data_IF_360476661041
#
_entry.id   IF_360476661041
#
_cell.length_a   1.000
_cell.length_b   1.000
_cell.length_c   1.000
_cell.angle_alpha   90.00
_cell.angle_beta   90.00
_cell.angle_gamma   90.00
#
_symmetry.space_group_name_H-M   'P 1'
#
loop_
_entity.id
_entity.type
_entity.pdbx_description
1 polymer ?
#
# COMPACT_ATOMS: atom_id res chain seq x y z
N UNK A 1 5.39 18.24 0.58
CA UNK A 1 5.88 17.90 -0.81
C UNK A 1 4.76 16.68 -1.69
N UNK A 2 4.44 16.27 -2.66
CA UNK A 2 3.91 14.99 -2.87
C UNK A 2 4.80 13.69 -2.57
N UNK A 3 3.55 13.19 -1.61
CA UNK A 3 4.15 11.86 -1.50
C UNK A 3 4.56 11.09 -2.66
N UNK A 4 5.85 10.28 -2.90
CA UNK A 4 5.96 9.33 -4.13
C UNK A 4 6.26 7.80 -3.27
N UNK A 5 5.77 7.25 -4.12
CA UNK A 5 5.45 6.22 -3.75
C UNK A 5 6.33 5.34 -4.96
N UNK A 6 7.33 4.24 -5.10
CA UNK A 6 7.66 3.57 -5.92
C UNK A 6 7.68 1.64 -5.30
N UNK A 7 6.79 0.88 -5.86
CA UNK A 7 6.82 -0.73 -5.75
C UNK A 7 7.78 -1.78 -5.89
N UNK A 8 8.21 -2.38 -5.81
CA UNK A 8 9.19 -3.29 -5.76
C UNK A 8 9.22 -4.52 -5.21
N UNK A 9 9.21 -5.66 -6.40
CA UNK A 9 9.11 -7.00 -5.72
C UNK A 9 10.28 -7.70 -4.98
N UNK A 10 11.42 -7.01 -4.97
CA UNK A 10 12.36 -7.13 -4.16
C UNK A 10 13.12 -5.39 -4.05
N UNK A 11 12.70 -5.32 -2.97
CA UNK A 11 13.03 -3.33 -2.53
C UNK A 11 14.99 -3.54 -1.97
N UNK A 12 15.28 -4.74 -1.38
CA UNK A 12 16.45 -4.45 -0.85
C UNK A 12 17.22 -4.96 -1.28
N UNK A 13 17.17 -6.05 -2.75
CA UNK A 13 17.32 -6.02 -3.91
C UNK A 13 18.01 -5.07 -4.87
N UNK A 14 16.61 -4.29 -4.91
CA UNK A 14 16.87 -2.75 -5.65
C UNK A 14 17.74 -1.78 -5.06
N UNK A 15 17.97 -1.81 -3.81
CA UNK A 15 18.78 -0.47 -3.17
C UNK A 15 19.68 -0.65 -2.56
N UNK A 16 20.44 -2.03 -2.75
CA UNK A 16 21.68 -2.16 -3.11
C UNK A 16 22.41 -1.72 -4.25
N UNK A 17 21.58 -1.82 -5.37
CA UNK A 17 22.32 -1.06 -6.55
C UNK A 17 22.49 0.49 -6.47
N UNK A 18 21.93 1.45 -5.53
CA UNK A 18 22.08 2.66 -5.41
C UNK A 18 22.10 3.30 -4.16
N UNK A 19 23.07 4.04 -4.46
CA UNK A 19 23.14 5.29 -3.21
C UNK A 19 22.27 5.54 -2.47
N UNK A 20 21.53 5.31 -1.29
CA UNK A 20 20.90 5.83 -0.75
C UNK A 20 21.12 6.24 0.43
N UNK A 21 20.09 7.28 1.10
CA UNK A 21 20.19 7.17 2.72
C UNK A 21 18.74 6.86 3.41
N UNK A 22 18.44 5.90 4.17
CA UNK A 22 17.22 5.78 5.00
C UNK A 22 16.61 6.96 5.68
N UNK A 23 15.44 7.13 5.45
CA UNK A 23 15.03 7.84 6.42
C UNK A 23 14.77 7.85 7.46
N UNK A 24 14.75 8.32 8.71
CA UNK A 24 14.06 8.27 9.97
C UNK A 24 12.83 9.01 10.66
N UNK A 25 12.31 8.59 11.20
CA UNK A 25 10.62 8.69 11.87
C UNK A 25 11.00 9.15 13.32
N UNK A 26 10.74 10.28 14.11
CA UNK A 26 10.29 10.59 15.54
C UNK A 26 9.20 9.93 16.75
N UNK A 27 9.44 8.41 17.10
CA UNK A 27 8.44 7.61 17.66
C UNK A 27 8.85 8.00 19.56
N UNK A 28 7.70 8.28 19.96
CA UNK A 28 7.65 7.92 21.59
C UNK A 28 9.21 8.61 22.06
N UNK A 29 9.95 9.78 21.29
CA UNK A 29 11.05 10.71 21.42
C UNK A 29 12.22 9.77 20.99
N UNK A 30 12.22 8.62 20.22
CA UNK A 30 13.33 8.27 19.61
C UNK A 30 13.06 8.61 17.89
N UNK A 31 14.79 8.40 17.79
CA UNK A 31 14.49 8.37 16.33
C UNK A 31 14.79 6.95 15.61
N UNK A 32 13.86 6.75 14.94
CA UNK A 32 14.30 5.04 14.70
C UNK A 32 13.72 5.32 12.74
N UNK A 33 14.48 3.97 12.69
CA UNK A 33 14.41 4.20 11.10
C UNK A 33 13.05 3.89 10.05
N UNK A 34 12.95 4.75 9.46
CA UNK A 34 11.65 4.41 8.37
C UNK A 34 11.15 3.56 7.52
N UNK A 35 10.68 2.72 7.97
CA UNK A 35 10.06 1.70 7.17
C UNK A 35 10.60 1.46 5.40
N UNK A 36 10.28 2.62 4.94
CA UNK A 36 9.99 2.33 3.54
C UNK A 36 11.25 3.49 3.09
N UNK A 37 10.77 4.76 3.64
CA UNK A 37 11.55 5.94 3.06
C UNK A 37 12.96 5.94 3.16
N UNK A 38 13.10 6.47 1.65
CA UNK A 38 14.77 6.83 1.84
C UNK A 38 15.24 7.90 0.66
N UNK A 39 16.06 8.58 0.81
CA UNK A 39 16.82 9.64 0.00
C UNK A 39 18.03 9.07 -0.75
N UNK A 40 17.70 9.46 -2.05
CA UNK A 40 18.83 9.34 -3.23
C UNK A 40 19.70 10.08 -3.57
N UNK A 41 19.67 11.50 -2.83
CA UNK A 41 20.54 12.71 -2.92
C UNK A 41 21.08 13.08 -1.23
N UNK A 42 21.93 13.71 -1.63
CA UNK A 42 22.18 14.12 -0.08
C UNK A 42 21.92 14.65 1.08
N UNK A 43 21.94 14.17 2.47
CA UNK A 43 21.46 14.28 3.38
C UNK A 43 22.12 14.39 4.68
N UNK A 44 21.48 15.04 5.89
CA UNK A 44 22.61 14.83 7.23
C UNK A 44 22.57 13.18 7.18
N UNK A 45 23.77 12.83 7.49
CA UNK A 45 23.48 11.61 7.65
C UNK A 45 24.66 10.95 9.14
N UNK A 46 24.22 10.01 9.90
CA UNK A 46 24.61 9.59 11.08
C UNK A 46 25.83 8.87 10.74
N UNK A 47 26.98 9.19 11.07
CA UNK A 47 28.29 8.48 10.62
C UNK A 47 28.39 6.61 10.81
N UNK A 48 27.72 6.34 11.98
CA UNK A 48 27.42 4.97 12.68
C UNK A 48 26.73 4.39 11.66
N UNK A 49 25.56 4.75 11.95
CA UNK A 49 24.29 4.38 11.65
C UNK A 49 23.67 4.41 9.60
N UNK A 50 24.17 5.26 9.54
CA UNK A 50 23.96 5.18 7.58
C UNK A 50 22.75 6.07 7.66
N UNK A 51 22.14 6.32 8.77
CA UNK A 51 20.80 6.73 8.36
C UNK A 51 20.38 8.27 8.39
N UNK A 52 19.45 8.95 8.12
CA UNK A 52 19.30 10.61 8.21
C UNK A 52 19.40 11.13 9.76
N UNK A 53 19.90 11.81 10.04
CA UNK A 53 19.94 12.07 11.47
C UNK A 53 18.39 13.49 11.94
N UNK A 54 17.96 13.72 10.73
CA UNK A 54 16.86 14.40 10.77
C UNK A 54 15.61 14.32 10.60
N UNK A 55 14.51 13.75 11.44
CA UNK A 55 13.35 12.90 10.88
C UNK A 55 12.64 13.60 9.59
N UNK A 56 11.70 12.64 9.38
CA UNK A 56 11.50 12.97 7.52
C UNK A 56 10.69 14.22 7.33
N UNK A 57 9.87 14.40 8.27
CA UNK A 57 8.99 15.65 8.63
C UNK A 57 10.14 16.88 8.36
N UNK A 58 10.66 17.26 9.43
CA UNK A 58 11.87 18.32 9.36
C UNK A 58 12.65 17.79 8.09
N UNK A 59 12.92 16.99 7.58
CA UNK A 59 13.50 16.66 6.46
C UNK A 59 12.89 17.37 5.13
N UNK A 60 11.18 17.02 5.05
CA UNK A 60 10.33 17.72 3.98
C UNK A 60 10.35 19.36 4.41
N UNK A 61 10.36 19.89 5.40
CA UNK A 61 10.31 21.41 5.75
C UNK A 61 11.82 21.90 5.70
N UNK A 62 12.71 21.38 5.33
CA UNK A 62 14.05 21.96 4.79
C UNK A 62 14.61 22.04 3.08
N UNK A 63 13.41 20.98 2.33
CA UNK A 63 13.18 20.61 0.90
C UNK A 63 13.37 19.61 0.89
N UNK A 64 14.30 18.42 1.58
CA UNK A 64 14.71 17.20 1.26
C UNK A 64 13.68 16.26 0.58
N UNK A 65 13.75 15.48 -0.29
CA UNK A 65 12.43 15.03 -0.97
C UNK A 65 12.46 13.52 -0.78
N UNK A 66 12.00 13.17 -0.05
CA UNK A 66 11.62 11.45 0.62
C UNK A 66 11.13 10.51 -0.57
N UNK A 67 11.68 9.75 -1.01
CA UNK A 67 10.84 8.50 -1.79
C UNK A 67 10.43 7.30 -0.65
N UNK A 68 8.96 7.09 -1.31
CA UNK A 68 8.46 5.48 -0.37
C UNK A 68 9.08 4.57 -1.00
N UNK A 69 9.87 3.39 -1.13
CA UNK A 69 10.25 2.17 -1.54
C UNK A 69 9.48 1.19 -0.88
N UNK A 70 8.91 0.36 -1.29
CA UNK A 70 7.75 -0.74 -0.98
C UNK A 70 8.00 -1.57 -1.13
N UNK A 71 7.88 -3.10 -0.96
CA UNK A 71 8.03 -4.08 -1.30
C UNK A 71 6.22 -4.92 -1.16
N UNK A 72 6.29 -5.17 -2.82
CA UNK A 72 5.17 -5.76 -3.37
C UNK A 72 5.55 -7.03 -4.05
N UNK A 73 5.67 -8.25 -3.10
CA UNK A 73 5.64 -9.68 -2.56
C UNK A 73 4.72 -9.78 -4.55
N UNK A 74 3.51 -9.21 -4.63
CA UNK A 74 2.79 -9.65 -5.84
C UNK A 74 3.77 -10.13 -6.97
N UNK A 75 4.35 -8.87 -7.16
CA UNK A 75 5.10 -8.52 -8.56
C UNK A 75 6.22 -9.47 -9.16
N UNK A 76 6.50 -10.83 -7.83
CA UNK A 76 7.23 -11.64 -8.25
C UNK A 76 7.21 -12.44 -9.46
N UNK A 77 5.40 -13.20 -9.34
CA UNK A 77 5.11 -14.13 -10.09
C UNK A 77 4.61 -13.33 -11.21
N UNK A 78 4.93 -11.95 -11.81
CA UNK A 78 4.90 -11.60 -12.88
C UNK A 78 6.39 -11.45 -14.18
N UNK A 79 6.09 -11.80 -15.10
CA UNK A 79 7.33 -11.92 -15.94
C UNK A 79 7.62 -11.06 -16.88
N UNK A 80 6.59 -10.03 -17.04
CA UNK A 80 6.67 -8.79 -18.11
C UNK A 80 5.98 -7.44 -17.84
N UNK A 81 6.29 -6.45 -18.22
CA UNK A 81 5.19 -5.56 -18.02
C UNK A 81 3.60 -5.47 -18.80
N UNK A 82 4.19 -6.15 -19.79
CA UNK A 82 3.04 -6.43 -21.00
C UNK A 82 2.03 -7.61 -19.82
N UNK A 83 2.22 -8.69 -19.20
CA UNK A 83 1.68 -9.63 -18.02
C UNK A 83 0.72 -8.45 -17.06
N UNK A 84 1.70 -7.37 -16.46
CA UNK A 84 1.27 -6.75 -15.89
C UNK A 84 0.34 -5.75 -16.24
N UNK A 85 -0.37 -5.14 -17.28
CA UNK A 85 -0.65 -4.17 -18.15
C UNK A 85 -2.19 -5.53 -18.45
N UNK A 86 -1.64 -6.65 -18.84
CA UNK A 86 -2.53 -7.38 -19.42
C UNK A 86 -3.81 -7.70 -17.80
N UNK A 87 -2.86 -8.63 -16.70
CA UNK A 87 -3.58 -9.09 -15.52
C UNK A 87 -4.36 -7.29 -14.67
N UNK A 88 -4.16 -5.89 -14.82
CA UNK A 88 -4.42 -5.04 -14.87
C UNK A 88 -5.68 -4.67 -15.25
N UNK A 89 -6.28 -4.69 -16.69
CA UNK A 89 -7.23 -4.29 -16.91
C UNK A 89 -7.80 -5.66 -17.40
N UNK A 90 -7.77 -6.87 -16.84
CA UNK A 90 -8.50 -8.03 -16.56
C UNK A 90 -9.45 -8.06 -15.47
N UNK A 91 -11.15 -8.03 -15.78
CA UNK A 91 -11.80 -7.94 -15.15
C UNK A 91 -11.83 -9.51 -13.88
N UNK A 92 -11.81 -8.95 -12.41
CA UNK A 92 -11.18 -9.74 -12.14
C UNK A 92 -12.54 -10.81 -11.36
N UNK A 93 -12.54 -12.18 -11.41
CA UNK A 93 -14.02 -12.95 -10.60
C UNK A 93 -14.60 -12.12 -8.52
N UNK A 94 -14.78 -10.82 -8.80
CA UNK A 94 -15.58 -10.59 -7.71
C UNK A 94 -15.83 -11.99 -6.60
N UNK A 95 -16.74 -13.02 -6.96
CA UNK A 95 -17.09 -13.68 -6.39
C UNK A 95 -15.89 -14.16 -5.09
N UNK A 96 -14.96 -14.36 -5.90
CA UNK A 96 -13.69 -14.67 -5.09
C UNK A 96 -13.43 -13.89 -3.73
N UNK A 97 -14.24 -12.52 -3.38
CA UNK A 97 -14.25 -11.87 -2.05
C UNK A 97 -15.43 -12.40 -1.57
N UNK A 98 -15.96 -13.46 -1.80
CA UNK A 98 -17.14 -14.07 -0.97
C UNK A 98 -16.58 -15.20 0.25
N UNK A 99 -15.43 -15.43 -0.26
CA UNK A 99 -14.55 -16.65 0.45
C UNK A 99 -13.61 -16.17 1.52
N UNK A 100 -13.45 -16.39 2.80
CA UNK A 100 -12.82 -15.83 3.50
C UNK A 100 -10.97 -16.40 3.24
N UNK A 101 -11.18 -17.48 2.92
CA UNK A 101 -9.94 -18.51 2.79
C UNK A 101 -9.02 -17.58 1.24
N UNK A 102 -9.77 -16.64 0.72
CA UNK A 102 -8.95 -16.13 -0.80
C UNK A 102 -8.85 -14.77 -0.12
N UNK A 103 -10.01 -14.31 0.56
CA UNK A 103 -9.65 -12.66 1.51
C UNK A 103 -8.33 -12.54 2.16
N UNK A 104 -8.34 -13.61 3.07
CA UNK A 104 -7.34 -13.66 3.82
C UNK A 104 -5.85 -14.08 3.36
N UNK A 105 -5.81 -13.60 1.97
CA UNK A 105 -4.51 -14.11 1.16
C UNK A 105 -4.24 -12.83 0.41
N UNK A 106 -5.21 -12.05 0.40
CA UNK A 106 -5.17 -10.76 -0.42
C UNK A 106 -4.36 -9.65 -0.23
N UNK A 107 -3.37 -9.17 -0.76
CA UNK A 107 -3.28 -7.94 -0.47
C UNK A 107 -3.79 -6.93 0.56
N UNK A 108 -3.47 -6.86 1.74
CA UNK A 108 -4.06 -5.47 2.95
C UNK A 108 -5.50 -5.37 2.98
N UNK A 109 -5.98 -7.30 2.46
CA UNK A 109 -7.30 -7.79 2.88
C UNK A 109 -7.43 -8.45 3.79
N UNK A 110 -6.40 -9.10 4.29
CA UNK A 110 -5.85 -10.04 5.33
C UNK A 110 -6.29 -9.54 7.03
N UNK A 111 -7.51 -10.27 6.85
CA UNK A 111 -7.92 -10.21 8.78
C UNK A 111 -9.17 -9.63 8.28
N UNK A 112 -9.27 -8.98 7.29
CA UNK A 112 -11.02 -7.97 6.92
C UNK A 112 -11.87 -8.82 6.25
N UNK A 113 -12.09 -10.24 6.44
CA UNK A 113 -13.55 -10.51 5.81
C UNK A 113 -14.41 -10.26 5.84
N UNK A 114 -14.96 -9.71 7.43
CA UNK A 114 -16.19 -9.01 7.83
C UNK A 114 -16.72 -7.78 7.11
N UNK A 115 -15.53 -6.92 6.78
CA UNK A 115 -15.49 -5.70 5.85
C UNK A 115 -16.15 -6.07 4.69
N UNK A 116 -14.79 -6.77 3.85
CA UNK A 116 -15.17 -7.22 2.61
C UNK A 116 -16.62 -7.89 2.28
N UNK A 117 -17.01 -8.88 2.80
CA UNK A 117 -18.24 -9.77 2.96
C UNK A 117 -19.71 -8.73 3.13
N UNK A 118 -19.48 -7.29 3.94
CA UNK A 118 -20.90 -6.53 4.35
C UNK A 118 -20.75 -5.57 2.93
N UNK A 119 -19.69 -5.34 2.52
CA UNK A 119 -19.45 -4.14 1.04
C UNK A 119 -19.65 -4.61 -0.28
N UNK A 120 -19.32 -6.04 -0.18
CA UNK A 120 -19.43 -6.72 -1.30
C UNK A 120 -18.78 -5.74 -2.87
N UNK A 121 -17.21 -5.42 -2.76
CA UNK A 121 -17.42 -3.93 -3.43
C UNK A 121 -17.14 -5.28 -5.21
N UNK A 122 -17.47 -4.62 -6.30
CA UNK A 122 -17.70 -5.29 -7.64
C UNK A 122 -16.92 -4.59 -8.54
N UNK A 123 -15.93 -3.36 -8.11
CA UNK A 123 -15.05 -2.61 -9.14
C UNK A 123 -14.02 -2.13 -8.54
N UNK A 124 -13.20 -1.48 -9.08
CA UNK A 124 -11.60 -0.82 -8.61
C UNK A 124 -12.29 -0.25 -7.61
N UNK A 125 -12.92 0.93 -8.10
CA UNK A 125 -13.17 1.93 -6.86
C UNK A 125 -13.84 1.33 -5.50
N UNK A 126 -14.54 0.84 -5.60
CA UNK A 126 -15.28 0.30 -4.33
C UNK A 126 -14.38 -0.78 -4.03
N UNK A 127 -13.36 -1.27 -4.29
CA UNK A 127 -12.38 -2.42 -3.40
C UNK A 127 -11.60 -1.39 -3.02
N UNK A 128 -11.18 -0.01 -3.56
CA UNK A 128 -10.56 0.81 -3.12
C UNK A 128 -11.16 1.59 -1.96
N UNK A 129 -12.11 2.36 -1.81
CA UNK A 129 -13.25 2.02 -0.74
C UNK A 129 -13.04 1.80 0.46
N UNK A 130 -12.80 0.06 -0.29
CA UNK A 130 -13.09 -1.03 1.12
C UNK A 130 -11.77 -0.69 1.89
N UNK A 131 -10.75 -0.95 1.11
CA UNK A 131 -9.10 -0.39 1.73
C UNK A 131 -9.03 1.21 2.75
N UNK A 132 -9.81 1.87 2.30
CA UNK A 132 -9.83 3.24 2.97
C UNK A 132 -10.78 2.78 4.06
N UNK A 133 -11.67 2.18 4.30
CA UNK A 133 -13.40 1.54 5.08
C UNK A 133 -12.45 0.77 6.15
N UNK A 134 -11.31 0.08 6.19
CA UNK A 134 -10.41 -0.58 7.18
C UNK A 134 -10.40 -0.08 7.64
N UNK A 135 -9.71 1.35 7.44
CA UNK A 135 -8.97 2.18 8.62
C UNK A 135 -9.69 2.58 9.13
N UNK A 136 -9.27 2.90 10.82
CA UNK A 136 -10.33 3.48 11.69
C UNK A 136 -11.00 4.74 11.85
N UNK A 137 -10.39 5.70 10.78
CA UNK A 137 -11.13 6.84 10.87
C UNK A 137 -12.22 7.02 9.86
N UNK A 138 -12.50 6.10 8.68
CA UNK A 138 -13.45 5.80 7.91
C UNK A 138 -14.43 4.37 8.20
N UNK A 139 -13.90 4.14 9.18
CA UNK A 139 -15.13 2.31 9.63
C UNK A 139 -16.29 2.81 10.27
N UNK A 140 -16.63 4.01 10.29
CA UNK A 140 -18.16 4.41 10.25
C UNK A 140 -18.92 4.71 9.25
N UNK A 141 -18.55 4.25 8.16
CA UNK A 141 -18.74 4.49 6.46
C UNK A 141 -19.20 2.55 6.48
N UNK A 142 -18.98 1.54 7.10
CA UNK A 142 -19.46 0.45 6.79
C UNK A 142 -20.73 0.20 6.67
N UNK A 143 -21.87 0.72 7.66
CA UNK A 143 -23.18 0.27 7.56
C UNK A 143 -23.80 1.34 6.35
N UNK A 144 -23.29 2.32 5.61
CA UNK A 144 -23.66 2.89 4.74
C UNK A 144 -24.29 2.76 3.35
N UNK A 145 -24.89 3.47 2.56
CA UNK A 145 -24.89 2.78 1.30
C UNK A 145 -23.61 3.26 0.21
N UNK A 146 -23.38 2.85 -1.07
CA UNK A 146 -22.16 2.96 -1.61
C UNK A 146 -22.28 4.75 -2.64
N UNK A 147 -23.71 5.06 -2.36
CA UNK A 147 -23.81 6.48 -2.88
C UNK A 147 -22.98 7.51 -1.66
N UNK A 148 -23.33 6.92 -0.44
CA UNK A 148 -23.09 7.61 0.75
C UNK A 148 -21.49 7.61 1.20
N UNK A 149 -20.99 6.15 0.84
CA UNK A 149 -19.39 5.93 0.63
C UNK A 149 -18.79 6.76 0.04
N UNK A 150 -18.82 6.79 -1.14
CA UNK A 150 -18.74 8.20 -2.40
C UNK A 150 -18.22 9.26 -2.40
N UNK A 151 -19.12 9.44 -1.31
CA UNK A 151 -19.65 11.05 -1.29
C UNK A 151 -18.38 11.17 -0.16
N UNK A 152 -18.02 10.37 1.01
CA UNK A 152 -17.67 10.51 1.79
C UNK A 152 -16.37 9.97 2.61
N UNK A 153 -16.31 8.69 1.53
CA UNK A 153 -14.58 8.23 2.41
C UNK A 153 -13.36 8.66 2.01
N UNK A 154 -13.59 9.74 0.92
CA UNK A 154 -12.19 10.41 0.73
C UNK A 154 -12.26 11.87 0.92
N UNK A 155 -12.99 12.10 1.87
CA UNK A 155 -13.06 13.28 2.77
C UNK A 155 -12.29 12.82 3.80
N UNK A 156 -11.18 14.61 3.77
CA UNK A 156 -10.42 14.80 4.96
C UNK A 156 -10.98 14.66 6.26
N UNK A 157 -10.56 13.72 7.56
CA UNK A 157 -11.20 13.82 8.25
C UNK A 157 -11.15 15.08 9.28
N UNK A 158 -11.88 15.58 10.22
CA UNK A 158 -12.10 16.86 10.66
C UNK A 158 -10.83 16.56 11.91
N UNK A 159 -10.70 16.11 12.48
CA UNK A 159 -9.84 15.68 13.55
C UNK A 159 -7.85 15.19 13.29
N UNK A 160 -7.92 15.51 11.94
CA UNK A 160 -6.48 14.91 11.40
C UNK A 160 -6.21 13.82 11.66
N UNK A 161 -6.88 12.90 12.35
CA UNK A 161 -6.43 11.63 12.15
C UNK A 161 -6.36 10.82 10.83
N UNK A 162 -5.40 9.63 10.72
CA UNK A 162 -4.38 9.23 9.30
C UNK A 162 -6.16 8.72 9.10
N UNK A 163 -5.51 8.45 7.66
CA UNK A 163 -7.10 8.51 6.54
C UNK A 163 -6.15 7.76 5.31
N UNK A 164 -6.68 6.96 4.72
CA UNK A 164 -6.18 5.93 3.46
C UNK A 164 -6.18 7.57 2.31
N UNK A 165 -5.32 8.18 1.91
CA UNK A 165 -5.49 8.70 0.10
C UNK A 165 -5.42 7.89 -0.88
N UNK A 166 -6.72 8.81 -2.04
CA UNK A 166 -7.42 7.81 -2.65
C UNK A 166 -6.52 7.30 -3.46
N UNK A 167 -5.08 8.03 -4.12
CA UNK A 167 -4.38 7.59 -5.02
C UNK A 167 -3.40 6.19 -4.43
N UNK A 168 -3.45 6.25 -2.91
CA UNK A 168 -2.51 5.20 -2.16
C UNK A 168 -3.86 4.09 -2.37
N UNK A 169 -4.53 4.16 -2.42
CA UNK A 169 -6.16 3.30 -2.32
C UNK A 169 -6.41 2.85 -3.54
N UNK A 170 -6.54 3.31 -4.77
CA UNK A 170 -6.81 3.18 -6.24
C UNK A 170 -5.44 2.05 -6.32
N UNK A 171 -4.23 2.27 -6.43
CA UNK A 171 -3.13 1.54 -6.32
C UNK A 171 -3.08 0.59 -5.68
N UNK A 172 -3.26 0.35 -4.46
CA UNK A 172 -3.75 -1.15 -3.84
C UNK A 172 -4.29 -1.99 -4.43
N UNK A 173 -5.78 -0.82 -4.98
CA UNK A 173 -6.98 -1.46 -5.67
C UNK A 173 -6.35 -2.08 -6.77
N UNK A 174 -5.48 -1.56 -7.31
CA UNK A 174 -5.08 -2.22 -9.07
C UNK A 174 -4.36 -3.76 -8.36
N UNK A 175 -3.44 -4.00 -7.37
CA UNK A 175 -2.51 -4.51 -7.24
C UNK A 175 -3.20 -6.12 -6.29
N UNK A 176 -4.42 -5.73 -5.87
CA UNK A 176 -5.25 -6.59 -5.57
C UNK A 176 -6.05 -7.50 -6.56
N UNK A 177 -6.42 -6.57 -7.52
CA UNK A 177 -7.23 -7.12 -8.98
C UNK A 177 -6.14 -8.05 -9.48
N UNK A 178 -4.75 -7.85 -9.50
CA UNK A 178 -3.64 -8.65 -10.38
C UNK A 178 -3.72 -9.82 -9.60
N UNK A 179 -3.56 -9.46 -8.37
CA UNK A 179 -3.84 -10.78 -7.21
C UNK A 179 -4.32 -11.77 -7.39
N UNK A 180 -5.75 -11.67 -7.88
CA UNK A 180 -7.20 -11.94 -7.93
C UNK A 180 -6.98 -12.85 -9.52
N UNK A 181 -6.62 -12.09 -10.29
CA UNK A 181 -6.27 -12.77 -11.54
C UNK A 181 -5.18 -13.60 -11.77
N UNK A 182 -4.20 -13.30 -11.03
CA UNK A 182 -3.27 -14.39 -10.97
C UNK A 182 -3.18 -15.52 -10.41
N UNK A 183 -4.26 -15.61 -8.91
CA UNK A 183 -4.62 -16.84 -8.47
C UNK A 183 -6.35 -17.38 -9.12
N UNK A 184 -6.63 -16.84 -10.28
CA UNK A 184 -7.55 -17.31 -10.88
C UNK A 184 -6.89 -18.35 -11.97
N UNK A 185 -5.15 -17.79 -12.25
CA UNK A 185 -5.09 -18.48 -13.62
C UNK A 185 -4.24 -19.77 -12.63
N UNK A 186 -4.40 -20.08 -11.47
CA UNK A 186 -3.66 -21.13 -10.65
C UNK A 186 -1.35 -20.53 -11.14
N UNK A 187 -1.48 -19.48 -11.13
CA UNK A 187 -0.27 -18.73 -11.45
C UNK A 187 0.59 -18.34 -10.32
N UNK A 188 -0.62 -18.19 -8.91
CA UNK A 188 0.19 -17.37 -7.90
C UNK A 188 0.56 -18.41 -6.99
N UNK A 189 1.88 -18.40 -6.37
CA UNK A 189 2.44 -18.75 -5.57
C UNK A 189 2.36 -18.55 -4.15
N UNK A 190 1.46 -19.12 -3.36
CA UNK A 190 1.34 -18.91 -1.97
C UNK A 190 2.17 -18.87 -1.08
N UNK A 191 3.42 -19.56 -0.65
CA UNK A 191 4.16 -19.80 0.03
C UNK A 191 4.97 -18.44 0.60
N UNK A 192 5.25 -17.41 -0.33
CA UNK A 192 5.93 -16.46 -0.50
C UNK A 192 5.22 -15.56 0.35
N UNK A 193 3.90 -14.89 -0.04
CA UNK A 193 2.61 -14.00 0.47
C UNK A 193 2.58 -13.79 1.36
N UNK A 194 2.73 -14.83 2.34
CA UNK A 194 2.20 -14.76 3.98
C UNK A 194 3.73 -14.41 4.93
N UNK A 195 4.96 -13.81 4.37
CA UNK A 195 6.25 -13.60 4.86
C UNK A 195 6.38 -11.55 5.46
N UNK A 196 5.28 -11.21 5.54
CA UNK A 196 5.07 -9.13 5.10
C UNK A 196 5.04 -9.08 5.79
#
# INVERSE_FOLDING_TARGET
MPDVDIDFFDRDGVLKLFKHTPATIIKEEKIEKHKTGVYFHAVPEHPVTGHSTIDYKEAEDRGYFKIDCLNVSIYKNIKSEQELVELMIQEPDWNMLKHQEIVDQLFHLNGHFNIVSTLQPKTIEQLAAVLAIIRPAKRYLLKQSWDEINTQVWKRPADNSYFFKKSHAVAYAHAIVVQMNLMSQDKYNFDEASKN
#
